data_IF_814489465898
#
_entry.id   IF_814489465898
#
_cell.length_a   1.000
_cell.length_b   1.000
_cell.length_c   1.000
_cell.angle_alpha   90.00
_cell.angle_beta   90.00
_cell.angle_gamma   90.00
#
_symmetry.space_group_name_H-M   'P 1'
#
loop_
_entity.id
_entity.type
_entity.pdbx_description
1 polymer ?
#
# COMPACT_ATOMS: atom_id res chain seq x y z
N UNK A 1 15.36 -19.68 26.00
CA UNK A 1 14.15 -19.12 26.77
C UNK A 1 12.94 -20.03 26.37
N UNK A 2 12.49 -19.87 27.82
CA UNK A 2 10.43 -20.36 27.73
C UNK A 2 9.80 -19.42 26.74
N UNK A 3 8.33 -19.73 26.96
CA UNK A 3 7.55 -19.14 26.09
C UNK A 3 6.81 -17.98 26.97
N UNK A 4 6.66 -18.24 28.47
CA UNK A 4 6.49 -17.62 29.46
C UNK A 4 6.31 -18.15 31.13
N UNK A 5 6.45 -17.28 31.65
CA UNK A 5 6.88 -17.51 33.00
C UNK A 5 8.23 -18.04 33.09
N UNK A 6 9.28 -17.13 33.40
CA UNK A 6 10.36 -17.04 33.14
C UNK A 6 11.20 -17.69 34.22
N UNK A 7 12.32 -18.76 34.14
CA UNK A 7 13.07 -19.28 34.82
C UNK A 7 14.61 -18.74 34.79
N UNK A 8 15.48 -18.52 36.26
CA UNK A 8 16.53 -18.10 35.94
C UNK A 8 17.67 -18.47 34.80
N UNK A 9 17.36 -19.87 34.81
CA UNK A 9 17.97 -19.96 32.70
C UNK A 9 17.85 -19.24 31.45
N UNK A 10 16.70 -18.54 31.99
CA UNK A 10 16.28 -18.01 30.65
C UNK A 10 16.74 -16.86 30.70
N UNK A 11 17.31 -16.30 29.06
CA UNK A 11 18.01 -15.38 28.47
C UNK A 11 17.48 -13.90 29.05
N UNK A 12 16.10 -13.48 29.08
CA UNK A 12 15.41 -12.77 29.07
C UNK A 12 15.27 -12.40 30.61
N UNK A 13 15.36 -13.03 31.51
CA UNK A 13 15.60 -12.89 33.27
C UNK A 13 16.70 -12.83 33.61
N UNK A 14 17.74 -13.25 33.24
CA UNK A 14 19.23 -13.26 33.55
C UNK A 14 19.52 -12.21 33.36
N UNK A 15 19.45 -11.73 32.39
CA UNK A 15 19.22 -10.02 31.65
C UNK A 15 18.72 -8.91 32.22
N UNK A 16 17.34 -8.84 32.81
CA UNK A 16 17.03 -7.82 32.75
C UNK A 16 16.10 -8.10 34.89
N UNK A 17 16.36 -8.96 35.02
CA UNK A 17 16.44 -9.16 36.69
C UNK A 17 15.14 -8.79 37.26
N UNK A 18 14.97 -7.81 38.01
CA UNK A 18 14.16 -7.15 38.95
C UNK A 18 14.67 -5.54 37.74
N UNK A 19 14.56 -5.40 37.06
CA UNK A 19 14.81 -3.68 36.53
C UNK A 19 13.67 -3.30 35.82
N UNK A 20 12.37 -2.40 36.41
CA UNK A 20 11.23 -2.18 35.26
C UNK A 20 11.65 -2.18 34.48
N UNK A 21 10.80 -2.29 33.48
CA UNK A 21 11.10 -2.38 32.19
C UNK A 21 9.80 -1.46 31.46
N UNK A 22 9.53 -0.03 30.90
CA UNK A 22 9.17 0.69 30.40
C UNK A 22 9.19 0.96 29.01
N UNK A 23 8.43 0.73 28.13
CA UNK A 23 8.00 0.01 26.84
C UNK A 23 7.33 1.41 25.96
N UNK A 24 7.84 2.35 25.36
CA UNK A 24 6.42 2.72 24.32
C UNK A 24 6.65 1.78 23.43
N UNK A 25 4.96 1.43 22.91
CA UNK A 25 4.87 0.28 21.62
C UNK A 25 3.81 1.07 21.01
N UNK A 26 3.75 0.42 19.43
CA UNK A 26 3.00 0.64 18.81
C UNK A 26 1.35 -0.11 19.11
N UNK A 27 0.89 0.54 18.97
CA UNK A 27 -0.36 -0.10 19.21
C UNK A 27 -1.06 -1.06 18.67
N UNK A 28 -0.93 -1.26 17.21
CA UNK A 28 -1.43 -2.26 15.78
C UNK A 28 -0.68 -3.37 16.25
N UNK A 29 0.40 -3.46 17.16
CA UNK A 29 1.09 -4.70 16.83
C UNK A 29 1.14 -5.17 18.59
N UNK A 30 -0.06 -5.87 18.49
CA UNK A 30 -0.38 -6.64 20.05
C UNK A 30 0.06 -7.40 20.36
N UNK A 31 0.89 -8.41 19.38
CA UNK A 31 1.36 -9.78 19.62
C UNK A 31 2.49 -9.80 20.41
N UNK A 32 3.03 -8.76 19.72
CA UNK A 32 4.93 -8.40 19.91
C UNK A 32 5.03 -7.52 21.28
N UNK A 33 4.07 -6.61 21.65
CA UNK A 33 3.58 -5.73 22.66
C UNK A 33 3.14 -6.82 24.17
N UNK A 34 2.44 -8.25 23.22
CA UNK A 34 2.54 -9.02 24.32
C UNK A 34 3.66 -10.00 25.07
N UNK A 35 4.21 -10.22 23.84
CA UNK A 35 5.80 -11.13 24.30
C UNK A 35 6.70 -9.95 25.26
N UNK A 36 6.60 -8.64 25.35
CA UNK A 36 7.41 -8.10 25.82
C UNK A 36 6.66 -8.28 27.53
N UNK A 37 5.49 -7.70 27.49
CA UNK A 37 4.92 -8.13 28.72
C UNK A 37 5.02 -9.23 29.43
N UNK A 38 5.16 -10.59 28.81
CA UNK A 38 4.93 -12.19 29.16
C UNK A 38 6.63 -12.14 29.69
N UNK A 39 7.32 -11.62 28.89
CA UNK A 39 8.87 -12.44 28.79
C UNK A 39 10.05 -11.23 29.07
N UNK A 40 9.55 -9.74 29.48
CA UNK A 40 10.44 -9.14 29.98
C UNK A 40 10.26 -7.92 31.10
N UNK A 41 8.66 -8.79 31.36
CA UNK A 41 7.88 -8.08 32.64
C UNK A 41 7.64 -6.38 31.96
N UNK A 42 7.10 -6.11 30.55
CA UNK A 42 7.33 -4.62 29.86
C UNK A 42 5.83 -3.96 30.68
N UNK A 43 6.14 -2.47 31.09
CA UNK A 43 4.80 -1.96 31.21
C UNK A 43 4.51 -0.92 30.24
N UNK A 44 3.99 -1.69 28.92
CA UNK A 44 3.68 -1.18 27.85
C UNK A 44 3.16 0.17 27.53
N UNK A 45 3.94 0.68 27.46
CA UNK A 45 3.22 2.36 26.87
C UNK A 45 2.35 2.97 25.82
N UNK A 46 1.11 1.87 25.11
CA UNK A 46 0.83 2.28 23.80
C UNK A 46 1.03 3.56 23.03
N UNK A 47 0.94 4.25 21.67
CA UNK A 47 1.26 5.11 21.13
C UNK A 47 0.77 5.08 19.63
N UNK A 48 0.31 5.99 19.07
CA UNK A 48 -0.64 5.75 17.91
C UNK A 48 0.26 4.98 16.95
N UNK A 49 -0.87 4.90 15.61
CA UNK A 49 0.19 4.42 14.36
C UNK A 49 0.34 6.02 13.78
N UNK A 50 1.61 6.04 12.71
CA UNK A 50 1.22 7.23 11.98
C UNK A 50 0.62 7.98 11.12
N UNK A 51 0.44 9.05 11.06
CA UNK A 51 -0.48 9.60 10.33
C UNK A 51 -1.07 9.39 8.90
N UNK A 52 -2.17 8.84 8.87
CA UNK A 52 -2.19 8.04 7.14
C UNK A 52 -3.08 9.66 6.48
N UNK A 53 -2.75 9.12 4.93
CA UNK A 53 -3.57 9.88 4.07
C UNK A 53 -3.58 8.85 3.07
N UNK A 54 -4.73 9.33 2.17
CA UNK A 54 -4.60 8.68 0.77
C UNK A 54 -3.29 8.70 -0.24
N UNK A 55 -3.13 7.41 -0.84
CA UNK A 55 -2.17 7.55 -2.18
C UNK A 55 -1.70 8.90 -2.80
N UNK A 56 -3.41 8.85 -3.31
CA UNK A 56 -3.72 10.24 -4.36
C UNK A 56 -2.49 9.24 -5.86
N UNK A 57 -3.31 9.98 -6.59
CA UNK A 57 -2.51 9.38 -8.14
C UNK A 57 -1.46 10.70 -8.23
N UNK A 58 -0.05 10.09 -8.68
CA UNK A 58 1.16 11.14 -9.25
C UNK A 58 1.62 10.64 -10.81
N UNK A 59 2.66 11.49 -10.84
CA UNK A 59 3.23 10.75 -12.01
C UNK A 59 2.81 10.07 -13.29
N UNK A 60 3.04 9.25 -13.95
CA UNK A 60 2.53 8.96 -14.95
C UNK A 60 1.08 7.74 -14.88
N UNK A 61 0.80 7.56 -13.48
CA UNK A 61 -0.81 7.49 -13.10
C UNK A 61 -1.24 8.59 -13.11
N UNK A 62 -0.94 9.47 -12.51
CA UNK A 62 -1.95 10.75 -13.15
C UNK A 62 -2.15 11.45 -14.56
N UNK A 63 -1.08 10.79 -15.55
CA UNK A 63 -1.61 11.05 -16.75
C UNK A 63 -2.15 10.00 -17.73
N UNK A 64 -2.18 8.70 -16.65
CA UNK A 64 -3.18 7.96 -17.53
C UNK A 64 -4.36 7.82 -17.16
N UNK A 65 -4.50 8.52 -15.80
CA UNK A 65 -6.12 8.71 -15.60
C UNK A 65 -6.80 9.78 -16.52
N UNK A 66 -5.79 11.17 -17.36
CA UNK A 66 -6.28 11.86 -18.06
C UNK A 66 -6.46 11.28 -19.65
N UNK A 67 -5.56 10.27 -19.90
CA UNK A 67 -5.58 9.44 -21.02
C UNK A 67 -6.82 8.33 -21.28
N UNK A 68 -7.46 7.67 -20.00
CA UNK A 68 -8.68 7.54 -19.92
C UNK A 68 -9.85 8.00 -20.58
N UNK A 69 -9.83 9.53 -19.42
CA UNK A 69 -10.91 10.38 -19.42
C UNK A 69 -10.80 11.21 -21.26
N UNK A 70 -9.36 11.58 -21.86
CA UNK A 70 -9.82 11.57 -23.12
C UNK A 70 -10.19 10.33 -24.02
N UNK A 71 -9.80 9.26 -23.45
CA UNK A 71 -10.94 8.24 -24.56
C UNK A 71 -12.03 8.23 -24.44
N UNK A 72 -12.36 8.13 -23.46
CA UNK A 72 -14.39 7.77 -23.25
C UNK A 72 -14.78 9.33 -24.09
N UNK A 73 -14.09 10.43 -23.78
CA UNK A 73 -14.62 11.48 -24.55
C UNK A 73 -14.64 11.44 -26.39
N UNK A 74 -13.22 11.04 -26.63
CA UNK A 74 -13.04 10.68 -28.19
C UNK A 74 -13.84 9.58 -28.77
N UNK A 75 -14.23 8.56 -28.17
CA UNK A 75 -15.05 7.26 -28.74
C UNK A 75 -16.45 7.67 -28.76
N UNK A 76 -16.87 8.80 -27.89
CA UNK A 76 -18.07 9.11 -28.16
C UNK A 76 -18.15 10.14 -29.08
N UNK A 77 -17.85 10.79 -29.09
CA UNK A 77 -17.46 12.39 -30.51
C UNK A 77 -16.53 12.41 -31.53
N UNK A 78 -15.40 11.57 -31.30
CA UNK A 78 -14.40 11.22 -32.98
C UNK A 78 -14.37 9.90 -32.36
N UNK A 79 -15.37 9.00 -32.92
CA UNK A 79 -14.36 7.53 -32.76
C UNK A 79 -13.23 7.39 -34.01
N UNK A 80 -12.93 8.25 -34.70
CA UNK A 80 -11.76 7.99 -35.89
C UNK A 80 -10.34 8.20 -35.10
N UNK A 81 -10.41 9.04 -34.01
CA UNK A 81 -9.34 8.80 -33.10
C UNK A 81 -9.04 8.05 -31.98
N UNK A 82 -9.78 7.26 -31.59
CA UNK A 82 -10.16 6.40 -30.88
C UNK A 82 -8.63 5.31 -31.02
N UNK A 83 -8.08 5.27 -32.00
CA UNK A 83 -6.98 4.61 -32.29
C UNK A 83 -5.83 4.96 -31.53
N UNK A 84 -5.94 6.30 -31.65
CA UNK A 84 -4.34 7.21 -31.74
C UNK A 84 -4.39 7.24 -30.02
N UNK A 85 -5.71 6.99 -29.22
CA UNK A 85 -5.52 7.42 -28.00
C UNK A 85 -5.16 6.17 -27.51
N UNK A 86 -5.65 5.14 -28.23
CA UNK A 86 -5.26 3.88 -27.58
C UNK A 86 -3.68 3.24 -27.74
N UNK A 87 -3.40 3.95 -27.97
CA UNK A 87 -1.71 3.36 -28.71
C UNK A 87 -1.09 4.57 -27.61
N UNK A 88 -1.44 5.74 -27.26
CA UNK A 88 -1.05 6.35 -26.45
C UNK A 88 -1.14 5.82 -24.71
N UNK A 89 -2.39 5.36 -24.64
CA UNK A 89 -2.80 4.53 -23.39
C UNK A 89 -1.66 3.48 -22.94
N UNK A 90 -1.20 2.61 -24.20
CA UNK A 90 -0.42 1.41 -24.44
C UNK A 90 0.84 1.69 -24.26
N UNK A 91 1.59 2.54 -25.18
CA UNK A 91 2.38 3.00 -24.69
C UNK A 91 3.10 3.58 -23.02
N UNK A 92 1.88 4.50 -22.47
CA UNK A 92 1.98 4.50 -21.06
C UNK A 92 2.01 3.35 -20.17
N UNK A 93 1.40 2.21 -20.55
CA UNK A 93 1.29 1.38 -19.55
C UNK A 93 2.43 0.87 -19.61
N UNK A 94 2.85 0.69 -21.28
CA UNK A 94 4.08 -0.17 -20.94
C UNK A 94 5.47 0.51 -20.76
N UNK A 95 5.17 2.06 -20.61
CA UNK A 95 6.89 2.55 -20.27
C UNK A 95 6.85 2.79 -18.34
N UNK A 96 5.31 2.89 -17.79
CA UNK A 96 5.52 3.16 -16.31
C UNK A 96 5.47 1.28 -15.93
N UNK A 97 5.64 0.47 -16.55
CA UNK A 97 5.46 -1.17 -16.21
C UNK A 97 3.96 -1.65 -15.79
N UNK A 98 3.06 -0.90 -15.55
CA UNK A 98 1.98 -1.43 -15.23
C UNK A 98 1.28 -2.81 -15.75
N UNK A 99 1.27 -2.80 -16.96
CA UNK A 99 1.11 -4.36 -17.94
C UNK A 99 1.61 -5.55 -17.32
N UNK A 100 2.23 -5.29 -15.59
CA UNK A 100 2.96 -6.37 -14.76
C UNK A 100 1.76 -6.56 -14.27
N UNK A 101 1.73 -5.49 -13.61
CA UNK A 101 0.43 -5.21 -12.84
C UNK A 101 -0.89 -5.24 -12.77
N UNK A 102 -0.78 -5.47 -14.22
CA UNK A 102 -2.51 -5.78 -14.71
C UNK A 102 -2.59 -6.77 -15.27
N UNK A 103 -0.99 -7.54 -15.58
CA UNK A 103 -1.32 -9.07 -15.66
C UNK A 103 -1.61 -8.99 -17.34
N UNK A 104 -1.33 -7.91 -18.55
CA UNK A 104 -1.12 -7.79 -19.58
C UNK A 104 -0.27 -7.77 -20.49
N UNK A 105 0.10 -8.72 -21.23
CA UNK A 105 1.55 -9.05 -21.89
C UNK A 105 1.41 -8.11 -23.09
N UNK A 106 0.62 -8.30 -23.74
CA UNK A 106 0.51 -8.01 -25.44
C UNK A 106 -0.94 -6.26 -25.69
N UNK A 107 -0.96 -5.87 -26.22
CA UNK A 107 -1.89 -4.26 -26.29
C UNK A 107 -3.11 -5.33 -26.96
N UNK A 108 -4.23 -5.35 -25.86
CA UNK A 108 -5.55 -5.92 -26.19
C UNK A 108 -5.74 -5.46 -27.93
N UNK A 109 -6.79 -6.44 -28.51
CA UNK A 109 -7.50 -6.11 -29.44
C UNK A 109 -8.41 -4.57 -29.74
N UNK A 110 -8.92 -4.29 -30.73
CA UNK A 110 -9.96 -3.15 -30.78
C UNK A 110 -11.31 -3.08 -29.54
N UNK A 111 -11.79 -4.70 -30.16
CA UNK A 111 -12.76 -4.93 -29.62
C UNK A 111 -13.17 -5.07 -28.29
N UNK A 112 -11.82 -5.43 -27.74
CA UNK A 112 -11.44 -5.92 -26.03
C UNK A 112 -11.19 -4.57 -25.43
N UNK A 113 -10.59 -3.67 -25.83
CA UNK A 113 -9.65 -2.20 -25.45
C UNK A 113 -10.66 -1.95 -24.24
N UNK A 114 -12.08 -1.48 -24.78
CA UNK A 114 -13.28 -0.82 -23.98
C UNK A 114 -13.07 -1.63 -22.17
N UNK A 115 -13.14 -2.97 -22.35
CA UNK A 115 -12.77 -3.85 -20.85
C UNK A 115 -11.84 -3.77 -20.42
N UNK A 116 -10.32 -3.44 -21.21
CA UNK A 116 -8.82 -3.08 -20.61
C UNK A 116 -9.33 -1.87 -20.20
N UNK A 117 -9.79 -0.99 -20.48
CA UNK A 117 -9.63 0.24 -20.15
C UNK A 117 -10.22 0.62 -18.47
N UNK A 118 -11.41 -0.36 -18.75
CA UNK A 118 -12.25 -0.33 -17.36
C UNK A 118 -11.59 -1.15 -15.92
N UNK A 119 -10.62 -2.36 -16.64
CA UNK A 119 -9.81 -3.01 -15.46
C UNK A 119 -9.00 -1.78 -15.01
N UNK A 120 -8.33 -0.77 -16.02
CA UNK A 120 -7.55 -0.20 -15.70
C UNK A 120 -7.70 1.14 -14.43
N UNK A 121 -9.26 1.59 -14.99
CA UNK A 121 -9.92 2.71 -14.37
C UNK A 121 -10.35 1.91 -12.86
N UNK A 122 -10.52 0.40 -12.63
CA UNK A 122 -10.63 -0.08 -11.41
C UNK A 122 -9.21 -0.26 -10.98
N UNK A 123 -8.21 -0.43 -11.04
CA UNK A 123 -6.94 0.04 -10.58
C UNK A 123 -6.39 0.87 -10.32
N UNK A 124 -6.63 1.64 -10.83
CA UNK A 124 -6.21 3.28 -10.90
C UNK A 124 -7.02 4.03 -9.01
N UNK A 125 -8.08 3.25 -9.31
CA UNK A 125 -9.06 3.45 -8.23
C UNK A 125 -8.63 2.99 -7.26
N UNK A 126 -8.72 1.80 -7.11
CA UNK A 126 -8.19 1.16 -5.35
C UNK A 126 -6.49 1.49 -5.29
N UNK A 127 -5.31 2.03 -6.32
CA UNK A 127 -4.26 2.62 -5.69
C UNK A 127 -4.31 3.66 -5.05
N UNK A 128 -5.11 4.48 -5.77
CA UNK A 128 -5.55 5.88 -4.83
C UNK A 128 -6.09 6.37 -3.89
N UNK A 129 -7.13 5.26 -3.78
CA UNK A 129 -7.68 5.20 -2.35
C UNK A 129 -6.83 4.65 -1.10
N UNK A 130 -6.02 4.18 -1.24
CA UNK A 130 -4.87 2.97 -0.35
C UNK A 130 -4.62 4.18 0.89
N UNK A 131 -5.31 3.81 1.98
CA UNK A 131 -4.42 4.49 2.71
C UNK A 131 -3.33 4.36 2.93
N UNK A 132 -2.52 5.20 2.94
CA UNK A 132 -0.62 5.16 2.96
C UNK A 132 -0.15 6.29 4.57
N UNK A 133 0.97 5.74 4.93
CA UNK A 133 1.30 6.42 5.98
C UNK A 133 2.07 7.75 5.03
N UNK A 134 1.78 8.71 5.80
CA UNK A 134 2.16 10.50 5.84
C UNK A 134 2.84 11.05 7.21
N UNK A 135 3.73 9.97 7.06
CA UNK A 135 4.97 10.87 8.31
C UNK A 135 5.10 9.38 9.05
N UNK A 136 5.49 9.93 10.32
CA UNK A 136 5.97 9.47 11.62
C UNK A 136 5.20 10.01 12.84
N UNK A 137 4.60 8.97 13.72
CA UNK A 137 4.07 9.40 15.21
C UNK A 137 5.36 10.00 15.79
N UNK A 138 4.99 10.85 16.79
CA UNK A 138 6.25 11.75 17.92
C UNK A 138 5.61 10.77 18.98
N UNK A 139 5.80 10.87 19.83
CA UNK A 139 5.07 10.41 21.33
C UNK A 139 4.84 11.88 21.59
N UNK A 140 3.53 12.11 22.19
CA UNK A 140 3.09 13.07 23.12
C UNK A 140 2.12 13.71 22.23
#
# INVERSE_FOLDING_TARGET
GKGLGLSAGCAPDAVLGDLPLIYPFIVNDPGEGTQAKRRGHATVVDHLVPPMARADTYGDLAKLEQLLDEYALVSDLDPTKAPAVRAQIWTLVKAAELHHDLHVDDQPDDDDFDEFVMHIDGYLCEIKDVQIRDGLHVLG
#
